data_IF_875379210481
#
_entry.id   IF_875379210481
#
_cell.length_a   1.000
_cell.length_b   1.000
_cell.length_c   1.000
_cell.angle_alpha   90.00
_cell.angle_beta   90.00
_cell.angle_gamma   90.00
#
_symmetry.space_group_name_H-M   'P 1'
#
loop_
_entity.id
_entity.type
_entity.pdbx_description
1 polymer ?
#
# COMPACT_ATOMS: atom_id res chain seq x y z
N UNK A 1 21.02 -55.80 67.74
CA UNK A 1 20.28 -55.84 66.29
C UNK A 1 19.69 -54.17 65.98
N UNK A 2 20.55 -53.10 65.83
CA UNK A 2 19.72 -52.41 65.50
C UNK A 2 20.07 -50.71 64.97
N UNK A 3 21.33 -51.47 64.03
CA UNK A 3 21.46 -50.60 62.69
C UNK A 3 21.02 -50.87 61.78
N UNK A 4 20.57 -51.95 61.41
CA UNK A 4 20.36 -51.98 59.47
C UNK A 4 18.87 -52.24 59.35
N UNK A 5 18.25 -51.06 60.63
CA UNK A 5 16.49 -50.80 60.42
C UNK A 5 17.17 -49.28 59.62
N UNK A 6 17.74 -48.67 60.58
CA UNK A 6 17.82 -47.15 60.38
C UNK A 6 18.79 -46.75 59.13
N UNK A 7 19.63 -47.67 58.73
CA UNK A 7 20.04 -47.22 57.09
C UNK A 7 19.37 -47.57 55.64
N UNK A 8 18.05 -48.61 56.42
CA UNK A 8 17.17 -48.87 54.97
C UNK A 8 16.39 -48.04 55.03
N UNK A 9 15.71 -47.25 56.18
CA UNK A 9 14.58 -46.20 56.37
C UNK A 9 15.51 -44.80 55.63
N UNK A 10 17.01 -44.37 55.94
CA UNK A 10 17.57 -43.50 55.75
C UNK A 10 18.06 -43.80 54.37
N UNK A 11 18.32 -44.44 53.31
CA UNK A 11 18.43 -45.09 52.07
C UNK A 11 17.10 -45.02 50.94
N UNK A 12 15.97 -44.76 51.68
CA UNK A 12 14.49 -44.99 51.06
C UNK A 12 14.53 -43.56 51.12
N UNK A 13 14.15 -43.06 52.40
CA UNK A 13 14.04 -41.29 52.25
C UNK A 13 14.89 -40.25 50.98
N UNK A 14 15.85 -40.81 51.41
CA UNK A 14 17.28 -40.22 50.13
C UNK A 14 17.26 -40.54 48.97
N UNK A 15 16.44 -41.87 48.32
CA UNK A 15 15.96 -41.84 47.34
C UNK A 15 14.54 -41.37 46.90
N UNK A 16 13.57 -41.22 47.68
CA UNK A 16 12.21 -40.52 47.67
C UNK A 16 12.74 -38.95 47.26
N UNK A 17 13.31 -38.44 48.17
CA UNK A 17 14.36 -36.64 47.88
C UNK A 17 14.81 -36.77 46.36
N UNK A 18 15.43 -37.10 46.12
CA UNK A 18 16.55 -37.47 44.76
C UNK A 18 14.88 -37.35 43.58
N UNK A 19 14.24 -38.47 43.75
CA UNK A 19 13.40 -39.00 42.76
C UNK A 19 12.09 -37.50 42.63
N UNK A 20 11.96 -36.70 43.69
CA UNK A 20 10.93 -35.61 43.92
C UNK A 20 11.62 -34.43 43.21
N UNK A 21 13.36 -34.82 43.46
CA UNK A 21 14.31 -33.47 42.89
C UNK A 21 14.55 -33.29 41.15
N UNK A 22 14.42 -34.74 40.75
CA UNK A 22 14.52 -35.09 39.53
C UNK A 22 13.16 -34.07 38.91
N UNK A 23 12.43 -34.98 39.22
CA UNK A 23 11.12 -34.80 38.36
C UNK A 23 10.58 -33.26 38.29
N UNK A 24 11.31 -32.58 39.63
CA UNK A 24 11.09 -31.01 39.21
C UNK A 24 12.13 -30.50 38.76
N UNK A 25 13.14 -30.74 38.42
CA UNK A 25 13.79 -30.15 37.56
C UNK A 25 13.51 -30.60 35.96
N UNK A 26 12.86 -31.85 35.94
CA UNK A 26 12.05 -32.35 34.20
C UNK A 26 11.23 -31.10 34.14
N UNK A 27 10.22 -30.87 35.06
CA UNK A 27 9.16 -30.03 34.78
C UNK A 27 9.61 -28.32 35.01
N UNK A 28 10.34 -28.12 35.76
CA UNK A 28 10.96 -26.67 35.02
C UNK A 28 12.20 -26.96 33.69
N UNK A 29 12.28 -27.35 33.53
CA UNK A 29 13.14 -27.66 32.18
C UNK A 29 12.13 -27.08 31.03
N UNK A 30 10.71 -28.32 31.32
CA UNK A 30 9.75 -28.51 30.26
C UNK A 30 8.63 -27.05 29.98
N UNK A 31 8.83 -26.19 31.71
CA UNK A 31 8.35 -24.88 31.67
C UNK A 31 9.13 -23.91 31.00
N UNK A 32 10.38 -23.87 30.58
CA UNK A 32 11.44 -22.79 30.24
C UNK A 32 11.14 -23.04 28.81
N UNK A 33 11.33 -24.42 28.70
CA UNK A 33 10.94 -24.77 27.04
C UNK A 33 9.95 -23.64 26.20
N UNK A 34 9.03 -24.02 26.95
CA UNK A 34 7.64 -23.65 26.41
C UNK A 34 6.78 -22.31 26.55
N UNK A 35 8.03 -21.36 27.51
CA UNK A 35 7.88 -20.07 27.82
C UNK A 35 8.93 -19.96 26.29
N UNK A 36 9.94 -20.11 26.02
CA UNK A 36 10.84 -19.93 24.94
C UNK A 36 10.26 -19.86 23.69
N UNK A 37 9.09 -21.17 23.31
CA UNK A 37 8.02 -21.71 22.34
C UNK A 37 7.41 -20.70 21.88
N UNK A 38 6.53 -19.96 22.95
CA UNK A 38 5.61 -19.10 23.26
C UNK A 38 6.31 -17.66 22.53
N UNK A 39 7.34 -17.12 23.49
CA UNK A 39 8.26 -15.84 22.74
C UNK A 39 8.63 -16.25 21.47
N UNK A 40 8.81 -17.29 21.17
CA UNK A 40 9.45 -17.02 19.17
C UNK A 40 8.04 -16.95 18.23
N UNK A 41 7.01 -18.15 19.25
CA UNK A 41 6.20 -17.66 18.34
C UNK A 41 5.28 -16.23 18.06
N UNK A 42 5.54 -15.60 19.05
CA UNK A 42 5.04 -14.13 19.32
C UNK A 42 5.87 -12.91 18.76
N UNK A 43 7.04 -13.55 18.54
CA UNK A 43 8.10 -12.58 17.70
C UNK A 43 7.94 -12.90 15.93
N UNK A 44 7.93 -14.37 15.84
CA UNK A 44 7.12 -14.45 14.15
C UNK A 44 5.86 -13.61 13.88
N UNK A 45 5.01 -13.78 14.79
CA UNK A 45 3.26 -12.86 14.80
C UNK A 45 3.65 -11.37 14.75
N UNK A 46 4.81 -11.02 15.36
CA UNK A 46 5.11 -9.99 15.41
C UNK A 46 5.52 -9.22 13.94
N UNK A 47 6.64 -9.80 13.67
CA UNK A 47 7.60 -9.94 12.59
C UNK A 47 6.45 -9.87 11.34
N UNK A 48 5.22 -10.51 11.14
CA UNK A 48 4.28 -10.98 10.08
C UNK A 48 3.58 -10.29 9.61
N UNK A 49 2.73 -9.11 11.42
CA UNK A 49 2.17 -8.07 11.05
C UNK A 49 2.75 -7.07 11.08
N UNK A 50 3.59 -6.56 11.26
CA UNK A 50 4.67 -5.48 11.13
C UNK A 50 4.94 -5.30 9.34
N UNK A 51 5.35 -6.26 8.69
CA UNK A 51 5.45 -6.81 7.25
C UNK A 51 4.29 -6.51 6.38
N UNK A 52 3.06 -7.02 7.19
CA UNK A 52 1.90 -7.06 6.68
C UNK A 52 1.04 -5.36 6.15
N UNK A 53 1.36 -4.83 7.40
CA UNK A 53 1.36 -3.21 7.67
C UNK A 53 2.14 -2.44 6.22
N UNK A 54 3.25 -2.67 6.51
CA UNK A 54 4.42 -2.44 5.74
C UNK A 54 3.66 -2.63 4.03
N UNK A 55 3.38 -3.72 4.14
CA UNK A 55 3.08 -3.82 2.42
C UNK A 55 2.12 -3.46 2.05
N UNK A 56 1.06 -3.21 3.02
CA UNK A 56 -0.58 -2.61 2.56
C UNK A 56 -0.19 -1.19 2.47
N UNK A 57 0.78 -0.47 3.24
CA UNK A 57 0.94 0.74 3.36
C UNK A 57 1.42 1.05 1.64
N UNK A 58 2.76 0.30 1.40
CA UNK A 58 3.02 0.59 0.20
C UNK A 58 2.29 0.45 -1.19
N UNK A 59 1.76 -0.63 -0.75
CA UNK A 59 0.25 -0.54 -2.30
C UNK A 59 -0.72 0.18 -2.21
N UNK A 60 -0.68 0.81 -1.40
CA UNK A 60 -2.05 2.01 -0.89
C UNK A 60 -1.17 2.83 -1.45
N UNK A 61 -0.52 3.27 -1.04
CA UNK A 61 0.62 4.61 -1.01
C UNK A 61 0.81 4.71 -2.55
N UNK A 62 1.10 3.39 -3.29
CA UNK A 62 1.67 3.49 -4.68
C UNK A 62 0.58 3.35 -5.76
N UNK A 63 -0.72 2.86 -5.31
CA UNK A 63 -1.59 2.72 -6.18
C UNK A 63 -2.63 4.20 -6.57
N UNK A 64 -2.55 5.07 -4.70
CA UNK A 64 -3.42 6.52 -5.12
C UNK A 64 -2.48 7.04 -5.93
N UNK A 65 -0.79 6.79 -5.97
CA UNK A 65 0.30 8.27 -6.77
C UNK A 65 -0.27 7.73 -7.95
N UNK A 66 -0.67 6.11 -8.62
CA UNK A 66 -0.91 5.67 -9.56
C UNK A 66 -2.12 6.33 -10.19
N UNK A 67 -3.00 6.27 -9.51
CA UNK A 67 -4.49 6.36 -10.06
C UNK A 67 -4.40 8.38 -10.15
N UNK A 68 -3.69 8.73 -9.41
CA UNK A 68 -3.69 10.64 -9.75
C UNK A 68 -2.88 10.81 -10.54
N UNK A 69 -1.81 9.74 -10.34
CA UNK A 69 -1.09 10.33 -12.08
C UNK A 69 -1.64 9.87 -13.46
N UNK A 70 -2.65 8.60 -13.46
CA UNK A 70 -3.19 8.65 -14.53
C UNK A 70 -4.77 9.64 -15.34
N UNK A 71 -5.38 10.39 -13.86
CA UNK A 71 -6.08 11.43 -13.17
C UNK A 71 -5.69 12.13 -14.12
N UNK A 72 -4.57 12.70 -14.22
CA UNK A 72 -3.88 13.84 -14.43
C UNK A 72 -3.35 13.79 -16.29
N UNK A 73 -3.00 12.56 -16.58
CA UNK A 73 -2.64 12.16 -17.47
C UNK A 73 -3.83 11.89 -18.89
N UNK A 74 -5.08 11.61 -17.97
CA UNK A 74 -6.41 12.08 -18.63
C UNK A 74 -6.69 13.15 -19.11
N UNK A 75 -6.83 14.27 -18.04
CA UNK A 75 -6.79 15.68 -17.93
C UNK A 75 -6.10 16.12 -18.88
N UNK A 76 -5.04 15.87 -19.28
CA UNK A 76 -3.63 16.59 -20.24
C UNK A 76 -4.06 16.15 -21.50
N UNK A 77 -4.38 14.62 -21.78
CA UNK A 77 -4.60 14.07 -23.26
C UNK A 77 -6.26 14.85 -23.59
N UNK A 78 -7.07 14.73 -22.77
CA UNK A 78 -8.00 15.97 -23.43
C UNK A 78 -8.12 16.94 -23.79
N UNK A 79 -7.13 17.92 -22.85
CA UNK A 79 -6.77 19.14 -23.62
C UNK A 79 -6.26 18.95 -24.72
N UNK A 80 -4.95 17.94 -25.03
CA UNK A 80 -4.36 17.67 -26.27
C UNK A 80 -5.55 17.77 -27.57
N UNK A 81 -6.34 16.69 -27.14
CA UNK A 81 -7.23 16.29 -28.12
C UNK A 81 -8.18 17.81 -28.52
N UNK A 82 -8.51 18.34 -27.39
CA UNK A 82 -9.35 19.54 -27.98
C UNK A 82 -8.23 20.70 -28.86
N UNK A 83 -7.39 20.32 -28.41
CA UNK A 83 -6.47 21.84 -29.20
C UNK A 83 -6.17 20.99 -30.77
N UNK A 84 -5.91 19.75 -31.00
CA UNK A 84 -5.92 18.98 -32.17
C UNK A 84 -7.19 19.19 -32.83
N UNK A 85 -8.06 19.19 -32.25
CA UNK A 85 -9.72 19.12 -33.18
C UNK A 85 -9.62 20.51 -33.28
N UNK A 86 -9.21 21.56 -32.46
CA UNK A 86 -9.36 23.33 -32.74
C UNK A 86 -8.19 23.32 -34.37
N UNK A 87 -6.92 22.90 -34.28
CA UNK A 87 -5.95 22.82 -35.41
C UNK A 87 -6.46 21.95 -36.53
N UNK A 88 -7.27 20.97 -36.62
CA UNK A 88 -7.80 20.75 -37.87
C UNK A 88 -9.53 21.54 -38.14
N UNK A 89 -9.91 22.01 -37.23
CA UNK A 89 -11.10 22.76 -37.72
C UNK A 89 -10.18 24.07 -38.36
N UNK A 90 -9.19 25.22 -37.83
CA UNK A 90 -8.66 25.65 -38.71
C UNK A 90 -8.05 25.47 -40.12
N UNK A 91 -7.47 24.32 -40.25
CA UNK A 91 -6.83 23.57 -41.61
C UNK A 91 -7.82 23.66 -42.49
N UNK A 92 -8.86 23.05 -42.26
CA UNK A 92 -10.55 22.55 -42.88
C UNK A 92 -11.50 23.96 -43.16
N UNK A 93 -10.55 24.98 -42.69
CA UNK A 93 -11.54 26.58 -42.57
C UNK A 93 -13.03 25.96 -42.27
N UNK A 94 -13.34 25.14 -41.10
CA UNK A 94 -14.58 24.98 -40.63
C UNK A 94 -14.49 26.13 -39.63
N UNK A 95 -16.10 26.78 -39.34
CA UNK A 95 -15.69 27.74 -38.35
C UNK A 95 -16.67 26.97 -36.76
N UNK A 96 -17.40 25.76 -37.01
CA UNK A 96 -17.52 24.68 -35.83
C UNK A 96 -16.84 23.25 -36.57
N UNK A 97 -16.46 22.42 -35.16
CA UNK A 97 -16.24 21.56 -35.54
C UNK A 97 -16.00 20.04 -34.67
N UNK A 98 -17.04 19.24 -34.59
CA UNK A 98 -17.23 18.48 -33.26
C UNK A 98 -16.56 17.33 -33.57
N UNK A 99 -15.90 17.12 -33.14
CA UNK A 99 -14.77 15.72 -32.91
C UNK A 99 -14.27 15.33 -31.73
N UNK A 100 -14.75 13.31 -31.27
CA UNK A 100 -14.31 13.18 -30.35
C UNK A 100 -14.71 13.57 -28.73
N UNK A 101 -16.19 14.44 -29.06
CA UNK A 101 -16.43 15.02 -27.91
C UNK A 101 -15.84 16.52 -27.39
N UNK A 102 -14.89 16.51 -28.14
CA UNK A 102 -14.71 18.38 -28.05
C UNK A 102 -15.70 19.45 -29.16
N UNK A 103 -16.35 20.50 -28.76
CA UNK A 103 -17.43 20.68 -30.06
C UNK A 103 -16.27 22.14 -29.59
N UNK A 104 -15.29 22.40 -31.02
CA UNK A 104 -14.67 23.48 -31.03
C UNK A 104 -15.68 24.38 -32.23
N UNK A 105 -15.72 26.01 -31.53
CA UNK A 105 -16.42 26.94 -32.31
C UNK A 105 -15.01 28.40 -32.29
N UNK A 106 -14.53 28.50 -33.68
CA UNK A 106 -13.67 29.40 -34.21
C UNK A 106 -14.54 30.74 -34.00
N UNK A 107 -14.49 31.95 -33.54
CA UNK A 107 -14.78 33.15 -33.93
C UNK A 107 -13.93 34.10 -34.33
N UNK A 108 -13.88 34.27 -35.53
CA UNK A 108 -12.66 35.24 -36.23
C UNK A 108 -13.68 37.00 -35.84
N UNK A 109 -12.89 37.78 -35.46
CA UNK A 109 -13.00 39.13 -35.14
C UNK A 109 -12.02 39.81 -36.07
N UNK A 110 -12.12 40.74 -35.88
CA UNK A 110 -11.12 42.10 -37.12
C UNK A 110 -10.10 42.02 -36.29
N UNK A 111 -9.60 41.73 -34.92
CA UNK A 111 -8.72 42.33 -34.42
C UNK A 111 -8.24 40.78 -33.30
N UNK A 112 -8.96 39.25 -33.68
CA UNK A 112 -8.27 38.28 -32.80
C UNK A 112 -9.07 37.24 -33.61
N UNK A 113 -8.73 35.56 -33.35
CA UNK A 113 -9.13 34.65 -33.66
C UNK A 113 -9.66 33.99 -32.04
N UNK A 114 -10.88 33.99 -31.46
CA UNK A 114 -11.03 32.76 -30.19
C UNK A 114 -11.50 31.59 -30.75
N UNK A 115 -10.62 30.88 -30.46
CA UNK A 115 -11.67 29.08 -29.92
C UNK A 115 -11.66 28.75 -28.89
N UNK A 116 -12.99 28.21 -29.23
CA UNK A 116 -13.81 27.84 -27.67
C UNK A 116 -14.12 26.51 -27.75
N UNK A 117 -14.26 25.68 -26.98
CA UNK A 117 -14.97 24.37 -26.75
C UNK A 117 -15.85 24.38 -25.42
N UNK A 118 -16.93 24.13 -26.22
CA UNK A 118 -18.35 24.25 -25.32
C UNK A 118 -18.56 24.99 -24.68
N UNK A 119 -18.25 26.15 -25.25
CA UNK A 119 -18.57 27.22 -24.40
C UNK A 119 -17.36 28.51 -23.49
N UNK A 120 -16.42 27.72 -23.38
CA UNK A 120 -14.85 27.80 -22.67
C UNK A 120 -14.25 28.27 -23.86
N UNK A 121 -13.72 29.26 -23.47
CA UNK A 121 -12.08 29.76 -24.27
C UNK A 121 -10.52 29.33 -24.11
N UNK A 122 -10.22 28.56 -25.34
CA UNK A 122 -9.34 27.71 -25.11
C UNK A 122 -8.17 28.67 -25.33
N UNK A 123 -8.06 29.44 -26.57
CA UNK A 123 -6.64 30.05 -26.76
C UNK A 123 -7.64 30.99 -27.72
N UNK A 124 -7.14 32.56 -27.60
CA UNK A 124 -7.17 33.66 -28.44
C UNK A 124 -5.84 34.29 -28.77
N UNK A 125 -5.97 34.33 -30.42
CA UNK A 125 -4.88 34.40 -30.94
C UNK A 125 -5.04 36.02 -31.28
N UNK A 126 -4.11 37.03 -31.31
CA UNK A 126 -4.10 38.28 -31.29
C UNK A 126 -3.93 37.91 -33.16
N UNK A 127 -4.70 39.34 -33.92
CA UNK A 127 -4.59 39.96 -35.12
C UNK A 127 -3.10 40.13 -35.03
N UNK A 128 -1.91 40.29 -35.67
CA UNK A 128 -0.89 40.45 -35.91
C UNK A 128 -0.81 41.39 -36.95
N UNK A 129 -1.00 42.97 -36.82
CA UNK A 129 -0.92 43.83 -37.92
C UNK A 129 0.44 43.76 -38.67
#
# INVERSE_FOLDING_TARGET
MMRKGRTQVYRKSKFIYLMRRKQFYIKWRWGVENIKRKSIKGYILLESLISMALLSFLVTFLLSSLTNSRQQEAQENQQIESLNVAQMAIESQLTELSLNGSVIKIRQDSTATIISDHGKEILRLEAQN
#
